data_IF_845564705537
#
_entry.id   IF_845564705537
#
_cell.length_a   1.000
_cell.length_b   1.000
_cell.length_c   1.000
_cell.angle_alpha   90.00
_cell.angle_beta   90.00
_cell.angle_gamma   90.00
#
_symmetry.space_group_name_H-M   'P 1'
#
loop_
_entity.id
_entity.type
_entity.pdbx_description
1 polymer ?
#
# COMPACT_ATOMS: atom_id res chain seq x y z
N UNK A 1 -50.55 -26.43 -13.38
CA UNK A 1 -49.57 -26.46 -13.33
C UNK A 1 -48.62 -25.37 -12.99
N UNK A 2 -48.11 -24.38 -11.82
CA UNK A 2 -46.92 -23.22 -12.13
C UNK A 2 -45.56 -23.82 -11.84
N UNK A 3 -44.85 -23.75 -12.79
CA UNK A 3 -43.24 -24.41 -12.77
C UNK A 3 -42.22 -23.01 -12.90
N UNK A 4 -42.35 -22.19 -12.79
CA UNK A 4 -41.54 -20.56 -13.14
C UNK A 4 -41.25 -20.45 -11.90
N UNK A 5 -41.61 -20.24 -10.38
CA UNK A 5 -41.05 -19.89 -9.47
C UNK A 5 -40.27 -20.63 -8.36
N UNK A 6 -38.98 -21.47 -9.03
CA UNK A 6 -38.36 -21.90 -8.19
C UNK A 6 -36.78 -21.17 -7.87
N UNK A 7 -36.46 -20.70 -9.05
CA UNK A 7 -34.82 -19.99 -8.97
C UNK A 7 -34.31 -18.37 -9.29
N UNK A 8 -35.25 -17.86 -8.46
CA UNK A 8 -35.10 -16.27 -7.76
C UNK A 8 -34.79 -15.87 -6.26
N UNK A 9 -34.45 -17.31 -5.55
CA UNK A 9 -33.44 -16.92 -3.98
C UNK A 9 -32.27 -17.63 -3.75
N UNK A 10 -31.33 -18.13 -4.50
CA UNK A 10 -30.41 -18.65 -3.75
C UNK A 10 -29.22 -18.34 -4.76
N UNK A 11 -29.00 -16.82 -4.94
CA UNK A 11 -27.55 -16.52 -5.51
C UNK A 11 -26.95 -15.57 -4.77
N UNK A 12 -26.96 -15.00 -3.56
CA UNK A 12 -26.39 -13.51 -3.01
C UNK A 12 -25.73 -13.92 -1.53
N UNK A 13 -25.57 -15.40 -0.66
CA UNK A 13 -25.05 -15.57 -0.11
C UNK A 13 -23.25 -15.88 0.14
N UNK A 14 -23.07 -16.09 -1.31
CA UNK A 14 -21.78 -17.51 -1.31
C UNK A 14 -20.17 -15.91 -1.74
N UNK A 15 -20.40 -15.09 -2.15
CA UNK A 15 -19.48 -14.12 -2.05
C UNK A 15 -19.45 -13.20 -1.24
N UNK A 16 -20.02 -13.29 0.06
CA UNK A 16 -19.93 -11.99 1.17
C UNK A 16 -18.92 -12.39 2.26
N UNK A 17 -18.73 -13.66 2.22
CA UNK A 17 -17.60 -14.42 3.38
C UNK A 17 -16.27 -13.83 2.63
N UNK A 18 -15.67 -14.42 1.52
CA UNK A 18 -14.48 -13.94 0.94
C UNK A 18 -14.46 -12.70 1.19
N UNK A 19 -14.91 -11.91 0.63
CA UNK A 19 -15.46 -10.30 0.92
C UNK A 19 -14.94 -9.65 2.28
N UNK A 20 -15.94 -10.32 3.26
CA UNK A 20 -16.16 -9.84 4.25
C UNK A 20 -14.53 -10.00 5.29
N UNK A 21 -13.94 -10.95 4.50
CA UNK A 21 -12.43 -11.81 5.28
C UNK A 21 -11.71 -10.76 4.50
N UNK A 22 -11.44 -10.78 3.54
CA UNK A 22 -10.82 -9.47 2.70
C UNK A 22 -10.18 -7.99 2.91
N UNK A 23 -11.82 -7.56 3.67
CA UNK A 23 -11.43 -6.22 3.92
C UNK A 23 -11.31 -6.43 5.66
N UNK A 24 -11.08 -7.39 6.18
CA UNK A 24 -10.72 -7.57 8.16
C UNK A 24 -9.14 -8.04 7.95
N UNK A 25 -8.99 -8.96 7.04
CA UNK A 25 -7.65 -8.62 6.88
C UNK A 25 -7.28 -7.41 6.42
N UNK A 26 -7.37 -6.61 5.33
CA UNK A 26 -6.82 -5.62 4.77
C UNK A 26 -6.39 -4.66 6.37
N UNK A 27 -7.24 -4.92 6.78
CA UNK A 27 -7.33 -3.76 8.07
C UNK A 27 -6.20 -3.87 9.42
N UNK A 28 -5.63 -5.10 9.00
CA UNK A 28 -4.72 -5.93 9.99
C UNK A 28 -3.18 -5.04 9.51
N UNK A 29 -2.89 -4.80 8.14
CA UNK A 29 -1.15 -4.53 7.62
C UNK A 29 -1.17 -3.29 8.06
N UNK A 30 0.34 -3.36 7.99
CA UNK A 30 1.24 -2.07 8.37
C UNK A 30 0.78 -0.98 7.30
N UNK A 31 0.36 0.12 7.40
CA UNK A 31 0.09 0.99 6.43
C UNK A 31 1.73 1.98 6.23
N UNK A 32 2.33 1.57 6.59
CA UNK A 32 4.24 2.07 6.29
C UNK A 32 5.14 1.10 5.99
N UNK A 33 4.99 -0.25 6.47
CA UNK A 33 5.29 -1.13 5.46
C UNK A 33 5.24 -2.13 4.26
N UNK A 34 3.75 -1.70 4.55
CA UNK A 34 3.32 -2.88 2.60
C UNK A 34 2.39 -1.47 1.73
N UNK A 35 2.87 -1.76 1.03
CA UNK A 35 2.14 -0.81 0.10
C UNK A 35 0.89 -1.73 -0.91
N UNK A 36 -0.45 -0.59 -0.19
CA UNK A 36 -1.20 -1.05 0.00
C UNK A 36 -1.90 -1.55 -1.69
N UNK A 37 -1.45 -0.88 -2.72
CA UNK A 37 -1.77 -0.65 -4.42
C UNK A 37 -0.93 -1.52 -5.18
N UNK A 38 0.30 -1.64 -4.73
CA UNK A 38 1.17 -2.49 -5.26
C UNK A 38 1.17 -4.46 -5.08
N UNK A 39 0.53 -4.25 -3.77
CA UNK A 39 0.40 -5.71 -3.00
C UNK A 39 -0.40 -6.58 -3.86
N UNK A 40 -1.28 -5.55 -4.54
CA UNK A 40 -2.43 -6.30 -5.31
C UNK A 40 -2.18 -6.72 -7.07
N UNK A 41 -1.11 -6.04 -7.56
CA UNK A 41 -0.44 -5.83 -8.84
C UNK A 41 0.81 -7.20 -8.92
N UNK A 42 1.88 -6.97 -7.71
CA UNK A 42 3.18 -7.46 -6.98
C UNK A 42 2.65 -8.85 -6.43
N UNK A 43 3.60 -10.05 -6.43
CA UNK A 43 3.41 -10.94 -5.53
C UNK A 43 4.56 -10.28 -4.30
N UNK A 44 5.23 -10.92 -3.32
CA UNK A 44 5.97 -10.56 -2.61
C UNK A 44 7.51 -10.21 -2.72
N UNK A 45 7.91 -11.43 -3.62
CA UNK A 45 9.42 -11.34 -3.81
C UNK A 45 9.87 -10.45 -5.18
N UNK A 46 8.40 -10.12 -5.42
CA UNK A 46 8.80 -8.51 -6.70
C UNK A 46 8.52 -7.14 -5.95
N UNK A 47 7.78 -7.16 -5.00
CA UNK A 47 7.81 -5.90 -3.67
C UNK A 47 9.28 -6.12 -3.04
N UNK A 48 10.24 -7.10 -3.03
CA UNK A 48 10.81 -7.30 -1.67
C UNK A 48 12.57 -6.46 -2.95
N UNK A 49 12.27 -7.02 -4.31
CA UNK A 49 13.00 -6.28 -5.42
C UNK A 49 12.75 -5.53 -5.41
N UNK A 50 11.76 -4.45 -5.79
CA UNK A 50 11.52 -3.26 -5.63
C UNK A 50 11.99 -2.48 -4.70
N UNK A 51 11.71 -2.97 -3.43
CA UNK A 51 12.69 -2.17 -2.26
C UNK A 51 14.40 -2.36 -2.18
N UNK A 52 14.63 -3.36 -2.18
CA UNK A 52 15.96 -3.32 -2.60
C UNK A 52 16.56 -2.39 -3.66
N UNK A 53 15.89 -2.27 -4.73
CA UNK A 53 16.34 -1.81 -5.83
C UNK A 53 16.23 -0.13 -5.59
N UNK A 54 14.76 0.32 -4.76
CA UNK A 54 15.34 1.77 -4.67
C UNK A 54 16.30 2.11 -3.38
N UNK A 55 16.71 0.54 -2.34
CA UNK A 55 17.90 1.02 -1.15
C UNK A 55 19.14 1.03 -2.31
N UNK A 56 19.24 0.98 -3.44
CA UNK A 56 20.39 0.76 -4.43
C UNK A 56 20.70 2.09 -4.78
N UNK A 57 19.41 2.12 -5.32
CA UNK A 57 19.60 3.98 -6.21
C UNK A 57 19.83 5.11 -5.27
N UNK A 58 19.42 4.57 -3.53
CA UNK A 58 19.12 6.03 -2.72
C UNK A 58 19.68 5.42 -1.57
N UNK A 59 21.59 5.14 -1.47
CA UNK A 59 21.74 4.83 -0.07
C UNK A 59 21.19 5.45 0.89
N UNK A 60 21.16 6.78 0.78
CA UNK A 60 21.29 7.90 1.97
C UNK A 60 20.17 7.73 2.18
N UNK A 61 18.82 7.10 2.08
CA UNK A 61 17.72 6.81 2.78
C UNK A 61 17.31 4.93 2.87
N UNK A 62 18.77 4.36 3.11
CA UNK A 62 18.42 2.77 3.40
C UNK A 62 17.87 2.67 5.26
N UNK A 63 18.30 3.56 5.51
CA UNK A 63 17.85 3.43 7.73
C UNK A 63 16.23 3.06 7.29
N UNK A 64 15.47 2.29 8.29
CA UNK A 64 14.13 1.95 8.24
C UNK A 64 13.81 3.39 9.18
N UNK A 65 14.35 4.07 10.17
CA UNK A 65 13.88 4.89 10.44
C UNK A 65 13.83 6.12 9.82
N UNK A 66 14.92 6.11 8.53
CA UNK A 66 14.72 7.52 8.13
C UNK A 66 13.42 7.29 7.24
N UNK A 67 13.43 6.34 6.18
CA UNK A 67 12.17 6.02 5.59
C UNK A 67 11.04 6.01 6.29
N UNK A 68 10.27 5.92 7.79
CA UNK A 68 9.62 5.77 8.19
C UNK A 68 9.47 7.31 8.45
N UNK A 69 10.46 8.10 8.90
CA UNK A 69 10.32 9.37 8.50
C UNK A 69 9.73 10.24 7.56
N UNK A 70 10.76 9.80 6.71
CA UNK A 70 9.92 10.28 5.16
C UNK A 70 8.58 10.37 4.60
N UNK A 71 8.10 8.93 5.18
CA UNK A 71 6.93 8.67 4.53
C UNK A 71 5.65 9.50 5.71
N UNK A 72 6.32 9.32 6.89
CA UNK A 72 5.34 10.27 8.16
C UNK A 72 5.67 11.61 8.17
N UNK A 73 6.53 12.30 7.27
CA UNK A 73 6.69 13.82 7.27
C UNK A 73 5.69 13.85 6.29
N UNK A 74 4.99 15.13 7.06
CA UNK A 74 3.85 15.87 6.09
C UNK A 74 4.30 17.11 5.30
N UNK A 75 4.23 17.44 4.48
CA UNK A 75 4.86 18.26 3.50
C UNK A 75 4.54 19.99 3.78
N UNK A 76 3.98 20.31 5.13
CA UNK A 76 3.91 21.45 6.01
C UNK A 76 4.43 21.31 7.38
N UNK A 77 5.62 19.59 7.21
CA UNK A 77 6.39 19.72 9.14
C UNK A 77 6.12 19.78 10.32
N UNK A 78 4.31 20.44 10.44
CA UNK A 78 3.65 19.91 11.80
C UNK A 78 3.34 19.30 12.33
N UNK A 79 2.57 18.23 12.04
CA UNK A 79 2.10 17.06 12.21
C UNK A 79 2.97 15.78 11.56
N UNK A 80 3.53 15.24 12.56
CA UNK A 80 3.79 13.84 12.86
C UNK A 80 2.65 13.18 12.85
N UNK A 81 2.05 12.79 12.50
CA UNK A 81 0.83 11.36 12.69
C UNK A 81 1.44 10.49 13.95
N UNK A 82 0.82 10.17 14.92
CA UNK A 82 1.32 9.19 15.38
C UNK A 82 1.11 7.33 14.87
N UNK A 83 1.50 6.72 14.67
CA UNK A 83 1.85 5.46 14.00
C UNK A 83 0.33 4.68 14.29
N UNK A 84 -0.14 4.81 16.05
CA UNK A 84 -1.56 4.28 16.43
C UNK A 84 -2.38 4.44 15.55
N UNK A 85 -2.33 5.36 14.76
CA UNK A 85 -3.68 5.67 13.89
C UNK A 85 -3.57 5.54 12.64
N UNK A 86 -3.62 4.07 12.33
CA UNK A 86 -3.51 3.43 10.91
C UNK A 86 -4.19 3.70 9.53
N UNK A 87 -5.50 4.15 10.11
CA UNK A 87 -6.00 4.61 9.12
C UNK A 87 -5.90 6.20 8.79
N UNK A 88 -5.45 7.00 9.53
CA UNK A 88 -4.55 8.26 9.29
C UNK A 88 -3.01 8.36 8.71
N UNK A 89 -2.75 7.32 8.83
CA UNK A 89 -1.64 7.26 8.41
C UNK A 89 -1.80 6.45 6.91
N UNK A 90 -2.45 5.83 6.49
CA UNK A 90 -3.40 4.97 5.56
C UNK A 90 -3.70 6.11 4.20
N UNK A 91 -4.41 7.23 5.03
CA UNK A 91 -4.93 8.43 3.92
C UNK A 91 -3.85 8.99 3.80
N UNK A 92 -3.49 9.16 4.53
CA UNK A 92 -1.21 10.14 4.59
C UNK A 92 -0.89 9.71 3.49
N UNK A 93 -0.18 8.44 3.05
CA UNK A 93 0.39 7.55 2.33
C UNK A 93 0.02 8.05 1.12
N UNK A 94 -1.67 7.67 0.82
CA UNK A 94 -2.39 7.54 -0.37
C UNK A 94 -2.05 8.86 -1.05
N UNK A 95 -2.76 10.47 -0.14
CA UNK A 95 -2.24 11.56 -0.64
C UNK A 95 -0.89 12.12 -1.16
N UNK A 96 0.13 11.46 -0.29
CA UNK A 96 1.79 11.52 -0.27
C UNK A 96 1.76 11.08 -2.28
N UNK A 97 1.44 9.64 -2.33
CA UNK A 97 1.37 8.92 -3.55
C UNK A 97 0.38 9.83 -4.32
N UNK A 98 -0.23 10.13 -4.63
CA UNK A 98 -1.21 11.01 -5.82
C UNK A 98 -0.13 11.97 -5.64
N UNK A 99 -0.07 12.80 -4.84
CA UNK A 99 0.84 14.35 -4.58
C UNK A 99 2.39 13.48 -5.93
N UNK A 100 3.02 12.91 -5.65
CA UNK A 100 4.18 12.10 -5.91
C UNK A 100 3.85 12.18 -7.49
N UNK A 101 2.97 11.50 -8.25
CA UNK A 101 2.57 11.44 -9.28
C UNK A 101 2.24 12.97 -10.40
N UNK A 102 1.59 13.42 -9.64
CA UNK A 102 0.97 15.18 -10.10
C UNK A 102 2.25 15.66 -10.18
N UNK A 103 3.16 15.98 -8.95
CA UNK A 103 4.81 16.54 -8.66
C UNK A 103 5.56 15.92 -9.40
N UNK A 104 5.33 14.78 -10.33
CA UNK A 104 6.45 13.86 -11.40
C UNK A 104 7.48 13.41 -10.25
N UNK A 105 7.45 12.97 -9.03
CA UNK A 105 8.16 12.65 -7.89
C UNK A 105 8.31 10.79 -7.72
N UNK A 106 8.40 10.55 -9.06
CA UNK A 106 8.25 9.31 -9.62
C UNK A 106 9.74 7.95 -9.62
N UNK A 107 9.98 7.18 -9.56
CA UNK A 107 11.13 6.55 -9.76
C UNK A 107 10.98 5.47 -10.56
N UNK A 108 12.16 4.71 -12.32
CA UNK A 108 12.38 3.53 -12.52
C UNK A 108 12.52 2.29 -11.83
N UNK A 109 12.34 1.64 -11.17
CA UNK A 109 13.04 0.54 -10.63
C UNK A 109 12.43 -0.52 -11.38
N UNK A 110 12.87 -1.93 -12.16
CA UNK A 110 12.90 -2.99 -12.70
C UNK A 110 12.18 -2.56 -13.77
N UNK A 111 11.95 -1.30 -14.71
CA UNK A 111 10.96 -0.92 -15.45
C UNK A 111 10.05 -0.37 -15.13
N UNK A 112 9.50 -0.33 -13.81
CA UNK A 112 7.79 -0.03 -13.40
C UNK A 112 8.45 1.37 -13.15
N UNK A 113 7.31 1.83 -13.59
CA UNK A 113 7.13 3.45 -12.58
C UNK A 113 6.82 3.89 -11.67
N UNK A 114 7.12 4.15 -10.31
CA UNK A 114 6.70 3.78 -8.94
C UNK A 114 6.64 5.24 -8.35
N UNK A 115 5.24 5.91 -7.59
CA UNK A 115 5.57 6.85 -6.25
C UNK A 115 6.90 6.84 -5.89
N UNK A 116 7.59 7.65 -5.28
CA UNK A 116 8.58 7.58 -4.15
C UNK A 116 8.30 7.32 -3.48
N UNK A 117 7.05 7.75 -2.38
CA UNK A 117 6.30 6.93 -1.51
C UNK A 117 5.76 5.58 -1.54
N UNK A 118 6.06 5.36 -2.68
CA UNK A 118 5.66 3.60 -3.01
C UNK A 118 7.37 2.80 -2.99
N UNK A 119 7.54 3.17 -3.25
CA UNK A 119 9.11 2.82 -3.55
C UNK A 119 9.82 2.50 -2.30
N UNK A 120 9.60 3.63 -1.24
CA UNK A 120 10.10 3.99 0.50
C UNK A 120 9.38 2.81 0.95
N UNK A 121 8.24 2.40 0.66
CA UNK A 121 6.91 1.50 1.48
C UNK A 121 8.05 0.39 1.13
N UNK A 122 8.28 -0.24 -0.24
CA UNK A 122 8.86 -1.25 -0.58
C UNK A 122 10.14 -1.22 0.23
N UNK A 123 10.65 -0.38 0.08
CA UNK A 123 12.19 -0.66 0.76
C UNK A 123 12.06 -1.04 2.36
N UNK A 124 10.98 -0.34 3.34
CA UNK A 124 10.78 -0.59 4.44
C UNK A 124 10.19 -2.43 4.54
N UNK A 125 9.58 -2.65 3.21
CA UNK A 125 9.16 -4.08 3.31
C UNK A 125 10.11 -4.91 2.84
N UNK A 126 11.25 -4.66 2.35
CA UNK A 126 12.22 -5.28 1.95
C UNK A 126 13.66 -5.70 3.24
N UNK A 127 13.41 -4.36 4.11
CA UNK A 127 14.00 -4.49 5.32
C UNK A 127 13.17 -5.52 6.71
N UNK A 128 12.20 -5.62 6.00
CA UNK A 128 11.13 -6.79 7.36
C UNK A 128 10.93 -8.17 7.16
#
# INVERSE_FOLDING_TARGET
MKRKTFIATASVVLIGLPVAYYFKSRNNTDPISTPDFLSNIFDEPTLRSIGMGYRTQVPGENEKQKLTNLILADSGGEKKLKITDKAGVRKLVEKKIHEDFITSKTIVINGWEISITEARQCAIFSLS
#
